data_IF_094352350077
#
_entry.id   IF_094352350077
#
_cell.length_a   1.000
_cell.length_b   1.000
_cell.length_c   1.000
_cell.angle_alpha   90.00
_cell.angle_beta   90.00
_cell.angle_gamma   90.00
#
_symmetry.space_group_name_H-M   'P 1'
#
loop_
_entity.id
_entity.type
_entity.pdbx_description
1 polymer ?
#
# COMPACT_ATOMS: atom_id res chain seq x y z
N UNK A 1 -15.10 5.80 -20.79
CA UNK A 1 -14.81 3.91 -20.79
C UNK A 1 -13.38 4.30 -20.58
N UNK A 2 -12.95 4.23 -19.16
CA UNK A 2 -11.70 4.11 -19.07
C UNK A 2 -11.50 2.68 -18.15
N UNK A 3 -9.89 2.04 -18.47
CA UNK A 3 -9.77 0.84 -18.47
C UNK A 3 -9.50 0.08 -16.81
N UNK A 4 -9.87 -0.91 -16.49
CA UNK A 4 -9.76 -1.67 -15.42
C UNK A 4 -8.74 -2.57 -15.54
N UNK A 5 -7.64 -1.54 -15.10
CA UNK A 5 -6.40 -2.69 -15.39
C UNK A 5 -5.57 -3.17 -14.63
N UNK A 6 -6.46 -4.33 -14.61
CA UNK A 6 -5.39 -5.48 -14.03
C UNK A 6 -4.72 -5.53 -12.30
N UNK A 7 -6.00 -5.83 -11.32
CA UNK A 7 -5.22 -6.64 -10.44
C UNK A 7 -5.01 -8.06 -10.42
N UNK A 8 -3.82 -8.07 -10.14
CA UNK A 8 -3.24 -9.30 -10.00
C UNK A 8 -1.36 -9.52 -10.16
N UNK A 9 -0.75 -9.54 -8.88
CA UNK A 9 -0.03 -10.94 -9.04
C UNK A 9 0.15 -10.90 -7.64
N UNK A 10 -0.63 -11.95 -7.15
CA UNK A 10 -0.08 -13.07 -6.47
C UNK A 10 1.69 -13.52 -6.74
N UNK A 11 2.62 -12.89 -6.35
CA UNK A 11 4.22 -13.71 -6.67
C UNK A 11 5.17 -14.62 -5.34
N UNK A 12 4.54 -15.89 -5.56
CA UNK A 12 5.63 -16.85 -4.43
C UNK A 12 6.89 -16.68 -5.43
N UNK A 13 7.60 -15.48 -5.20
CA UNK A 13 9.06 -15.88 -6.27
C UNK A 13 9.82 -17.18 -5.39
N UNK A 14 10.28 -18.32 -5.85
CA UNK A 14 10.98 -19.47 -5.62
C UNK A 14 12.15 -18.95 -5.65
N UNK A 15 13.73 -18.57 -4.91
CA UNK A 15 14.66 -18.33 -5.32
C UNK A 15 15.56 -18.90 -6.57
N UNK A 16 16.14 -18.38 -7.52
CA UNK A 16 17.06 -18.63 -7.90
C UNK A 16 17.13 -18.34 -9.73
N UNK A 17 18.58 -17.71 -9.84
CA UNK A 17 19.62 -17.84 -11.11
C UNK A 17 19.48 -16.61 -11.99
N UNK A 18 18.25 -15.02 -11.62
CA UNK A 18 18.64 -14.49 -13.08
C UNK A 18 18.57 -13.15 -12.27
N UNK A 19 19.37 -12.33 -11.51
CA UNK A 19 19.59 -10.99 -11.05
C UNK A 19 18.72 -9.79 -10.96
N UNK A 20 17.31 -10.14 -11.03
CA UNK A 20 16.65 -8.71 -10.55
C UNK A 20 17.05 -8.41 -9.12
N UNK A 21 18.02 -7.63 -8.74
CA UNK A 21 18.17 -7.18 -7.49
C UNK A 21 17.69 -6.13 -7.08
N UNK A 22 16.96 -5.55 -8.53
CA UNK A 22 16.06 -4.06 -8.51
C UNK A 22 14.73 -3.98 -7.36
N UNK A 23 14.47 -3.37 -6.13
CA UNK A 23 13.46 -3.17 -5.18
C UNK A 23 11.96 -3.61 -6.27
N UNK A 24 11.28 -4.10 -6.19
CA UNK A 24 9.67 -3.92 -6.75
C UNK A 24 9.59 -2.83 -6.86
N UNK A 25 8.96 -2.06 -7.35
CA UNK A 25 8.05 -0.76 -8.39
C UNK A 25 7.55 -0.64 -7.35
N UNK A 26 7.82 0.44 -6.89
CA UNK A 26 7.04 1.58 -5.90
C UNK A 26 5.18 0.88 -6.57
N UNK A 27 4.66 1.11 -5.87
CA UNK A 27 3.16 0.96 -5.49
C UNK A 27 2.79 2.18 -6.50
N UNK A 28 1.85 2.05 -7.14
CA UNK A 28 0.67 3.29 -7.79
C UNK A 28 0.52 4.00 -6.72
N UNK A 29 0.84 5.24 -6.58
CA UNK A 29 0.71 6.40 -5.90
C UNK A 29 -0.50 6.62 -5.33
N UNK A 30 -1.71 6.46 -6.39
CA UNK A 30 -2.90 6.97 -6.46
C UNK A 30 -3.73 5.60 -5.40
N UNK A 31 -3.00 4.38 -5.84
CA UNK A 31 -3.42 3.12 -5.28
C UNK A 31 -3.32 3.38 -3.43
N UNK A 32 -1.61 3.63 -3.44
CA UNK A 32 -1.63 4.28 -1.94
C UNK A 32 -2.06 5.51 -1.28
N UNK A 33 -2.84 6.13 -1.68
CA UNK A 33 -3.42 6.97 -0.76
C UNK A 33 -4.86 6.67 -0.67
N UNK A 34 -5.62 5.79 -1.62
CA UNK A 34 -7.08 5.27 -1.60
C UNK A 34 -6.87 4.39 -0.37
N UNK A 35 -5.63 3.67 -0.35
CA UNK A 35 -5.07 2.74 1.03
C UNK A 35 -5.11 3.10 2.18
N UNK A 36 -4.46 4.72 2.18
CA UNK A 36 -4.09 5.31 3.23
C UNK A 36 -5.08 6.07 4.00
N UNK A 37 -6.14 6.67 2.95
CA UNK A 37 -7.33 6.87 3.20
C UNK A 37 -8.43 6.20 3.92
N UNK A 38 -8.71 4.79 3.53
CA UNK A 38 -9.65 3.82 4.11
C UNK A 38 -9.20 3.68 5.49
N UNK A 39 -7.68 3.62 5.79
CA UNK A 39 -7.05 3.55 7.18
C UNK A 39 -7.01 4.93 8.06
N UNK A 40 -7.77 6.13 7.51
CA UNK A 40 -7.52 7.17 8.53
C UNK A 40 -6.57 7.80 8.09
N UNK A 41 -5.63 7.72 7.19
CA UNK A 41 -4.65 8.53 6.95
C UNK A 41 -4.75 9.28 5.93
N UNK A 42 -5.08 10.36 5.71
CA UNK A 42 -5.84 11.27 4.31
C UNK A 42 -4.21 12.05 3.75
N UNK A 43 -3.24 11.66 3.33
CA UNK A 43 -2.77 12.80 2.86
C UNK A 43 -3.26 13.73 1.83
N UNK A 44 -2.30 14.91 2.36
CA UNK A 44 -2.62 15.77 1.29
C UNK A 44 -2.29 15.79 0.02
N UNK A 45 -2.26 16.69 -1.59
CA UNK A 45 -1.89 16.57 -2.68
C UNK A 45 -0.17 16.91 -2.68
N UNK A 46 -0.13 16.33 -3.82
CA UNK A 46 1.63 16.07 -3.66
C UNK A 46 2.11 14.75 -3.49
N UNK A 47 3.38 14.48 -3.76
CA UNK A 47 3.91 13.54 -3.16
C UNK A 47 4.83 13.50 -2.01
N UNK A 48 5.53 14.49 -1.32
CA UNK A 48 6.18 14.54 -0.17
C UNK A 48 5.16 14.29 0.46
N UNK A 49 3.54 14.75 0.49
CA UNK A 49 2.70 14.20 1.55
C UNK A 49 2.36 12.85 1.72
N UNK A 50 2.16 12.20 1.09
CA UNK A 50 2.20 10.71 0.46
C UNK A 50 3.20 10.12 1.12
N UNK A 51 4.64 10.65 0.62
CA UNK A 51 5.75 9.88 1.50
C UNK A 51 5.47 9.89 3.28
N UNK A 52 5.14 11.05 3.41
CA UNK A 52 5.21 11.46 5.11
C UNK A 52 3.88 10.27 5.61
N UNK A 53 3.09 9.94 4.92
CA UNK A 53 1.91 9.02 5.20
C UNK A 53 2.27 7.89 5.44
N UNK A 54 3.07 7.55 4.44
CA UNK A 54 4.18 6.24 4.47
C UNK A 54 4.29 5.92 5.45
N UNK A 55 5.55 7.00 5.61
CA UNK A 55 6.27 6.64 6.61
C UNK A 55 5.56 6.68 8.27
N UNK A 56 4.62 7.17 8.19
CA UNK A 56 3.65 7.26 9.59
C UNK A 56 3.17 6.27 9.93
N UNK A 57 2.89 5.48 8.25
CA UNK A 57 1.96 4.21 8.43
C UNK A 57 2.97 2.79 8.81
N UNK A 58 4.39 3.03 8.28
CA UNK A 58 5.40 2.00 8.49
C UNK A 58 5.91 1.98 9.82
N UNK A 59 6.23 3.62 10.45
CA UNK A 59 6.68 3.22 11.64
C UNK A 59 5.43 2.54 13.02
N UNK A 60 4.59 2.99 12.48
CA UNK A 60 3.19 2.08 13.27
C UNK A 60 3.35 0.88 13.40
N UNK A 61 2.76 0.56 12.45
CA UNK A 61 3.46 -1.19 11.78
C UNK A 61 4.62 -1.89 11.98
N UNK A 62 5.19 -1.24 12.72
CA UNK A 62 7.06 -1.60 12.91
C UNK A 62 7.96 -1.91 11.45
N UNK A 63 7.16 -1.43 10.65
CA UNK A 63 8.63 -1.11 9.43
C UNK A 63 9.64 -0.07 9.42
N UNK A 64 10.45 -0.14 9.32
CA UNK A 64 11.66 0.78 8.39
C UNK A 64 10.46 2.09 7.95
N UNK A 65 10.80 3.33 8.79
CA UNK A 65 9.85 4.54 7.27
C UNK A 65 10.85 5.19 6.46
N UNK A 66 11.08 4.37 5.68
CA UNK A 66 11.74 4.88 4.44
C UNK A 66 10.62 5.28 3.81
N UNK A 67 9.16 5.61 3.37
CA UNK A 67 8.42 6.08 3.05
C UNK A 67 8.35 6.03 1.50
N UNK A 68 8.94 4.33 1.20
CA UNK A 68 8.69 3.79 0.60
C UNK A 68 7.54 2.73 0.43
N UNK A 69 6.57 2.61 -0.63
CA UNK A 69 5.55 2.10 -0.63
C UNK A 69 5.87 0.50 -1.38
N UNK A 70 6.57 -0.02 -0.88
CA UNK A 70 7.19 -1.42 -1.34
C UNK A 70 6.24 -2.50 -1.06
N UNK A 71 6.52 -3.71 -1.67
CA UNK A 71 5.45 -4.61 -1.52
C UNK A 71 5.21 -5.06 -0.18
N UNK A 72 5.80 -5.43 0.76
CA UNK A 72 5.61 -5.54 2.10
C UNK A 72 4.76 -4.25 3.40
N UNK A 73 4.86 -3.04 2.88
CA UNK A 73 4.21 -2.26 2.84
C UNK A 73 2.87 -2.15 2.21
N UNK A 74 2.61 -2.54 0.98
CA UNK A 74 1.75 -2.38 0.48
C UNK A 74 0.77 -3.37 1.21
N UNK A 75 1.47 -4.72 1.32
CA UNK A 75 0.53 -5.73 1.69
C UNK A 75 -0.46 -5.55 2.56
N UNK A 76 0.38 -4.92 4.17
CA UNK A 76 -0.04 -4.32 4.88
C UNK A 76 -1.26 -3.19 4.83
N UNK A 77 -0.72 -2.22 4.17
CA UNK A 77 -1.95 -1.14 3.65
C UNK A 77 -3.02 -2.28 3.33
N UNK A 78 -2.70 -3.42 2.32
CA UNK A 78 -4.17 -3.83 1.92
C UNK A 78 -5.17 -4.68 3.05
N UNK A 79 -4.39 -5.25 3.78
CA UNK A 79 -4.88 -5.62 5.06
C UNK A 79 -5.58 -4.90 5.90
N UNK A 80 -5.24 -3.59 6.59
CA UNK A 80 -5.58 -2.34 7.15
C UNK A 80 -6.94 -1.75 6.69
N UNK A 81 -6.58 -1.62 5.18
CA UNK A 81 -7.63 -0.96 4.63
C UNK A 81 -8.92 -2.26 4.13
N UNK A 82 -8.66 -3.24 4.12
CA UNK A 82 -9.84 -4.37 4.06
C UNK A 82 -10.68 -4.59 5.22
N UNK A 83 -10.08 -4.58 6.39
CA UNK A 83 -10.27 -4.63 7.94
C UNK A 83 -11.05 -3.52 8.34
N UNK A 84 -10.62 -2.17 7.84
CA UNK A 84 -11.37 -1.15 8.22
C UNK A 84 -12.46 -1.23 7.25
N UNK A 85 -12.61 -0.92 6.36
CA UNK A 85 -13.80 -1.59 5.30
C UNK A 85 -14.93 -2.08 6.05
N UNK A 86 -14.38 -3.84 5.93
CA UNK A 86 -15.29 -4.76 6.99
C UNK A 86 -16.21 -3.82 7.91
N UNK A 87 -14.89 -3.35 9.07
CA UNK A 87 -15.70 -3.15 10.03
C UNK A 87 -16.75 -1.17 9.91
N UNK A 88 -16.45 -1.00 8.86
CA UNK A 88 -17.38 0.24 8.50
C UNK A 88 -18.66 -0.14 8.14
N UNK A 89 -18.73 -1.14 7.40
CA UNK A 89 -19.71 -2.07 7.22
C UNK A 89 -21.17 -2.31 8.00
N UNK A 90 -20.26 -2.86 9.25
CA UNK A 90 -21.09 -3.64 10.38
C UNK A 90 -21.25 -2.61 11.14
N UNK A 91 -21.03 -1.48 10.73
CA UNK A 91 -21.40 -0.28 11.88
C UNK A 91 -22.91 0.84 11.11
N UNK A 92 -22.86 0.30 9.90
CA UNK A 92 -24.17 0.63 8.95
C UNK A 92 -25.08 0.02 8.68
N UNK A 93 -25.27 -1.36 9.12
CA UNK A 93 -26.50 -2.64 9.05
C UNK A 93 -26.98 -2.11 10.26
#
# INVERSE_FOLDING_TARGET
>A
MSARGMLSVVGTAVGGLVGWTAPPPPADPAVVRELLTDIGLTPADGDDQLTMAVRVFQARTGLDPDGVAGPRTVHLLTRYAAEARELRLDLAA
#
